data_IF_772132172722
#
_entry.id   IF_772132172722
#
_cell.length_a   1.000
_cell.length_b   1.000
_cell.length_c   1.000
_cell.angle_alpha   90.00
_cell.angle_beta   90.00
_cell.angle_gamma   90.00
#
_symmetry.space_group_name_H-M   'P 1'
#
loop_
_entity.id
_entity.type
_entity.pdbx_description
1 polymer ?
#
# COMPACT_ATOMS: atom_id res chain seq x y z
N UNK A 1 -3.50 20.72 -3.42
CA UNK A 1 -3.17 19.64 -3.30
C UNK A 1 -2.63 18.79 -2.53
N UNK A 2 -2.10 17.58 -2.10
CA UNK A 2 -1.27 17.35 -0.64
C UNK A 2 -0.74 15.89 -1.27
N UNK A 3 0.66 16.17 -0.62
CA UNK A 3 1.19 15.62 -0.83
C UNK A 3 2.03 14.09 0.83
N UNK A 4 1.94 13.43 0.54
CA UNK A 4 2.09 12.57 2.09
C UNK A 4 3.32 12.83 2.55
N UNK A 5 4.12 12.89 1.93
CA UNK A 5 5.15 13.74 2.49
C UNK A 5 5.31 14.89 3.74
N UNK A 6 4.44 15.42 3.56
CA UNK A 6 4.12 16.67 4.40
C UNK A 6 2.98 16.05 5.60
N UNK A 7 2.46 14.70 5.48
CA UNK A 7 1.52 14.73 6.18
C UNK A 7 2.00 13.32 7.66
N UNK A 8 3.33 13.10 7.74
CA UNK A 8 3.94 12.19 8.17
C UNK A 8 3.57 12.32 9.54
N UNK A 9 3.33 13.22 10.22
CA UNK A 9 3.11 13.32 11.69
C UNK A 9 1.15 12.82 11.46
N UNK A 10 0.28 13.16 11.14
CA UNK A 10 -0.36 12.66 10.82
C UNK A 10 -1.17 11.34 10.60
N UNK A 11 -0.05 10.61 10.46
CA UNK A 11 0.32 8.99 9.99
C UNK A 11 0.82 8.66 11.33
N UNK A 12 1.99 9.13 12.40
CA UNK A 12 2.10 8.77 13.10
C UNK A 12 1.36 8.91 14.78
N UNK A 13 0.54 10.03 14.39
CA UNK A 13 -1.25 10.04 15.72
C UNK A 13 -2.34 8.68 15.39
N UNK A 14 -2.38 7.97 13.72
CA UNK A 14 -2.90 7.43 13.68
C UNK A 14 -2.68 6.40 14.27
N UNK A 15 -1.39 5.91 13.94
CA UNK A 15 -0.78 4.70 13.96
C UNK A 15 -0.49 4.55 15.53
N UNK A 16 -0.50 5.67 16.23
CA UNK A 16 -0.56 5.75 18.17
C UNK A 16 -1.71 5.03 18.22
N UNK A 17 -2.94 6.06 17.54
CA UNK A 17 -4.41 5.46 17.84
C UNK A 17 -4.57 4.26 17.80
N UNK A 18 -4.16 3.13 16.92
CA UNK A 18 -4.68 1.72 16.53
C UNK A 18 -3.75 1.42 17.82
N UNK A 19 -2.57 1.09 17.81
CA UNK A 19 -1.72 0.90 19.21
C UNK A 19 -2.88 0.79 20.63
N UNK A 20 -3.45 1.76 20.59
CA UNK A 20 -4.17 2.45 21.82
C UNK A 20 -5.31 1.52 21.94
N UNK A 21 -5.88 1.51 20.64
CA UNK A 21 -7.30 0.86 20.30
C UNK A 21 -6.76 -1.07 20.40
N UNK A 22 -5.53 -1.33 20.99
CA UNK A 22 -5.19 -3.16 20.62
C UNK A 22 -5.33 -3.38 19.41
N UNK A 23 -6.19 -2.72 18.24
CA UNK A 23 -5.77 -3.03 16.38
C UNK A 23 -4.52 -3.35 15.86
N UNK A 24 -3.25 -2.94 16.65
CA UNK A 24 -2.12 -2.64 15.88
C UNK A 24 -0.62 -3.18 17.19
N UNK A 25 -0.02 -3.91 16.29
CA UNK A 25 1.16 -4.07 17.24
C UNK A 25 2.66 -4.08 17.05
N UNK A 26 3.45 -3.90 17.79
CA UNK A 26 4.77 -3.99 17.42
C UNK A 26 5.37 -5.51 17.05
N UNK A 27 6.05 -5.76 15.98
CA UNK A 27 6.39 -6.82 15.64
C UNK A 27 7.84 -6.97 15.66
N UNK A 28 8.94 -7.25 16.48
CA UNK A 28 10.32 -7.85 15.96
C UNK A 28 10.22 -9.07 16.02
N UNK A 29 9.60 -9.86 15.16
CA UNK A 29 10.38 -11.63 14.82
C UNK A 29 10.81 -10.62 13.49
N UNK A 30 11.63 -11.50 12.88
CA UNK A 30 12.60 -11.71 11.99
C UNK A 30 11.74 -12.05 10.23
N UNK A 31 11.65 -11.54 9.88
CA UNK A 31 10.86 -11.68 8.57
C UNK A 31 10.69 -13.01 7.99
N UNK A 32 11.26 -14.15 7.76
CA UNK A 32 11.45 -15.70 7.54
C UNK A 32 9.95 -15.98 9.35
N UNK A 33 10.89 -16.01 9.57
CA UNK A 33 9.98 -16.37 11.05
C UNK A 33 8.72 -16.08 10.85
N UNK A 34 8.23 -14.59 10.92
CA UNK A 34 6.99 -14.15 10.16
C UNK A 34 6.44 -14.82 9.25
N UNK A 35 6.83 -14.74 8.39
CA UNK A 35 6.54 -15.13 7.14
C UNK A 35 6.36 -17.40 7.28
N UNK A 36 6.60 -17.81 7.96
CA UNK A 36 6.36 -19.24 8.53
C UNK A 36 5.10 -19.06 9.11
N UNK A 37 5.04 -18.59 9.79
CA UNK A 37 3.78 -18.19 10.99
C UNK A 37 2.66 -17.98 10.17
N UNK A 38 2.72 -17.09 9.62
CA UNK A 38 1.52 -16.22 8.76
C UNK A 38 1.41 -17.61 8.10
N UNK A 39 2.48 -17.85 6.77
CA UNK A 39 1.54 -18.91 5.82
C UNK A 39 0.92 -19.94 6.70
N UNK A 40 1.56 -21.01 8.09
CA UNK A 40 0.78 -21.86 8.52
C UNK A 40 -1.02 -21.05 9.69
N UNK A 41 -1.47 -19.78 9.59
CA UNK A 41 -2.18 -19.41 9.87
C UNK A 41 -2.18 -19.47 11.63
N UNK A 42 -1.17 -18.86 12.26
CA UNK A 42 0.05 -19.34 13.58
C UNK A 42 -0.03 -17.73 14.09
N UNK A 43 -0.67 -17.50 14.94
CA UNK A 43 -0.26 -15.70 15.17
C UNK A 43 1.18 -15.35 15.48
N UNK A 44 2.03 -14.23 15.56
CA UNK A 44 3.43 -14.16 16.33
C UNK A 44 3.52 -13.84 17.32
N UNK A 45 4.25 -14.35 18.46
CA UNK A 45 4.45 -14.05 19.82
C UNK A 45 4.10 -12.51 20.06
N UNK A 46 4.64 -11.70 19.55
CA UNK A 46 4.56 -10.20 19.22
C UNK A 46 2.80 -9.80 19.38
N UNK A 47 2.03 -10.28 19.27
CA UNK A 47 0.68 -10.01 18.52
C UNK A 47 0.02 -9.62 19.63
N UNK A 48 0.18 -10.53 21.09
CA UNK A 48 -0.48 -10.28 22.41
C UNK A 48 0.12 -9.68 23.10
N UNK A 49 0.87 -9.00 22.98
CA UNK A 49 1.64 -7.65 23.80
C UNK A 49 0.17 -7.32 24.41
N UNK A 50 0.55 -6.31 25.47
CA UNK A 50 0.01 -5.28 26.40
C UNK A 50 0.07 -3.85 24.96
N UNK A 51 -0.98 -3.08 25.79
CA UNK A 51 -1.10 -1.83 24.46
C UNK A 51 0.10 -1.04 25.12
N UNK A 52 0.31 -1.05 26.61
CA UNK A 52 1.54 -0.53 27.18
C UNK A 52 3.28 -0.44 26.49
N UNK A 53 3.43 -2.15 26.31
CA UNK A 53 4.37 -2.38 25.64
C UNK A 53 4.36 -2.41 24.20
N UNK A 54 3.39 -2.36 23.37
CA UNK A 54 3.50 -1.86 21.90
C UNK A 54 4.25 -0.31 22.30
N UNK A 55 3.06 0.96 23.15
CA UNK A 55 3.56 1.91 23.33
C UNK A 55 5.59 2.34 23.60
N UNK A 56 5.60 1.84 24.28
CA UNK A 56 7.12 1.55 24.62
C UNK A 56 7.80 1.66 23.65
N UNK A 57 7.34 0.14 22.56
CA UNK A 57 8.25 -0.01 21.21
C UNK A 57 8.28 0.87 20.45
N UNK A 58 6.81 1.24 20.19
CA UNK A 58 6.50 2.81 19.31
C UNK A 58 7.53 3.89 19.48
N UNK A 59 7.36 4.36 20.92
CA UNK A 59 7.95 5.76 21.30
C UNK A 59 9.30 5.71 21.42
N UNK A 60 10.12 4.13 20.63
CA UNK A 60 11.74 3.96 20.18
C UNK A 60 11.87 3.58 18.80
N UNK A 61 10.65 3.51 18.46
CA UNK A 61 10.76 2.83 16.84
C UNK A 61 11.70 3.82 16.05
N UNK A 62 11.98 4.92 16.28
CA UNK A 62 12.58 5.34 15.12
C UNK A 62 14.19 5.24 15.25
N UNK A 63 14.38 5.03 16.57
CA UNK A 63 15.33 4.89 17.17
C UNK A 63 16.86 3.59 17.05
N UNK A 64 15.38 2.30 16.15
CA UNK A 64 15.47 1.19 15.98
C UNK A 64 16.41 1.07 14.38
N UNK A 65 17.17 0.20 13.85
CA UNK A 65 17.60 -0.47 12.47
C UNK A 65 16.38 -1.02 12.05
N UNK A 66 16.62 -0.88 10.33
CA UNK A 66 15.68 -1.44 9.46
C UNK A 66 15.79 -3.09 9.06
N UNK A 67 14.58 -3.75 9.92
CA UNK A 67 14.30 -4.89 10.27
C UNK A 67 14.15 -5.63 11.43
N UNK A 68 14.82 -4.71 12.40
CA UNK A 68 14.86 -4.95 13.80
C UNK A 68 12.81 -4.81 14.16
N UNK A 69 12.16 -3.60 13.93
CA UNK A 69 10.74 -4.35 13.65
C UNK A 69 9.87 -3.59 13.10
N UNK A 70 8.65 -4.22 12.81
CA UNK A 70 7.66 -3.03 12.26
C UNK A 70 6.25 -3.08 13.05
N UNK A 71 5.37 -1.81 12.51
CA UNK A 71 4.23 -1.84 12.69
C UNK A 71 3.33 -2.91 12.23
N UNK A 72 2.33 -3.75 12.65
CA UNK A 72 1.24 -4.96 12.40
C UNK A 72 0.08 -4.30 12.50
N UNK A 73 -0.66 -4.02 11.73
CA UNK A 73 -2.41 -4.16 11.82
C UNK A 73 -3.03 -5.38 11.95
N UNK A 74 -3.58 -5.97 13.38
CA UNK A 74 -4.28 -6.90 13.56
C UNK A 74 -5.59 -7.18 12.04
N UNK A 75 -5.67 -8.53 11.97
CA UNK A 75 -6.61 -9.08 10.98
C UNK A 75 -6.80 -10.55 10.98
N UNK A 76 -7.87 -10.94 10.13
CA UNK A 76 -8.23 -12.79 10.56
C UNK A 76 -6.98 -13.19 10.25
N UNK A 77 -5.99 -14.00 11.25
CA UNK A 77 -5.05 -14.73 11.41
C UNK A 77 -5.28 -16.10 10.26
N UNK A 78 -6.30 -16.77 10.22
CA UNK A 78 -7.19 -17.69 9.21
C UNK A 78 -7.53 -17.27 7.89
N UNK A 79 -7.00 -15.77 7.68
CA UNK A 79 -7.89 -15.03 6.51
C UNK A 79 -7.30 -15.68 4.91
N UNK A 80 -8.12 -16.36 3.72
CA UNK A 80 -8.05 -17.72 3.05
C UNK A 80 -7.20 -16.68 1.96
N UNK A 81 -6.36 -15.39 2.04
CA UNK A 81 -5.59 -15.13 1.26
C UNK A 81 -4.17 -14.57 2.77
N UNK A 82 -2.86 -15.31 2.68
CA UNK A 82 -2.20 -14.88 3.67
C UNK A 82 -1.38 -13.44 3.35
N UNK A 83 -1.59 -12.39 2.27
CA UNK A 83 -1.23 -11.22 1.94
C UNK A 83 -2.20 -10.03 3.40
N UNK A 84 -3.48 -10.27 3.53
CA UNK A 84 -4.34 -10.22 4.31
C UNK A 84 -3.83 -9.65 5.68
N UNK A 85 -3.34 -11.15 6.36
CA UNK A 85 -3.03 -11.51 7.71
C UNK A 85 -1.54 -10.53 7.93
N UNK A 86 -2.45 -9.75 9.00
CA UNK A 86 -1.72 -8.90 9.70
C UNK A 86 -0.31 -8.33 9.18
N UNK A 87 -0.82 -7.33 8.01
CA UNK A 87 0.34 -6.75 7.30
C UNK A 87 0.76 -5.58 7.74
N UNK A 88 1.77 -5.00 7.41
CA UNK A 88 2.50 -4.26 7.86
C UNK A 88 1.94 -2.60 7.51
N UNK A 89 1.91 -1.65 8.50
CA UNK A 89 1.28 -0.44 8.58
C UNK A 89 2.63 -0.08 8.42
N UNK A 90 3.25 0.38 9.37
CA UNK A 90 4.75 0.83 9.32
C UNK A 90 6.00 0.39 9.39
N UNK A 91 6.97 0.57 8.64
CA UNK A 91 8.62 0.21 8.98
C UNK A 91 9.40 0.94 8.96
N UNK A 92 10.83 0.85 9.45
CA UNK A 92 12.08 1.48 9.20
C UNK A 92 12.62 1.80 7.92
N UNK A 93 13.02 3.06 7.24
CA UNK A 93 13.52 3.05 6.05
C UNK A 93 14.80 3.94 6.30
N UNK A 94 15.77 3.41 5.74
CA UNK A 94 17.15 4.33 6.25
C UNK A 94 17.50 5.00 5.01
N UNK A 95 17.01 4.81 4.07
CA UNK A 95 17.09 6.02 2.76
C UNK A 95 16.86 7.50 2.60
N UNK A 96 17.86 8.25 1.94
CA UNK A 96 17.05 10.07 2.06
C UNK A 96 15.84 9.86 1.37
N UNK A 97 15.03 10.63 2.35
CA UNK A 97 13.99 11.39 1.29
C UNK A 97 14.33 12.04 0.55
N UNK A 98 13.72 12.51 -0.96
CA UNK A 98 13.91 13.05 -1.79
C UNK A 98 13.82 14.85 -1.36
N UNK A 99 12.45 14.94 -0.64
CA UNK A 99 11.92 16.16 -0.26
C UNK A 99 11.83 16.35 1.22
N UNK A 100 11.60 15.67 2.37
CA UNK A 100 12.88 15.23 3.52
C UNK A 100 13.29 15.22 4.16
N UNK A 101 14.75 14.92 3.33
CA UNK A 101 15.91 14.29 3.69
C UNK A 101 15.92 13.48 4.78
N UNK A 102 16.57 13.18 6.17
CA UNK A 102 16.46 12.31 6.88
C UNK A 102 15.28 13.20 8.35
N UNK A 103 14.63 13.63 7.84
CA UNK A 103 13.46 14.65 9.08
C UNK A 103 12.54 12.96 9.57
N UNK A 104 12.26 12.06 9.10
CA UNK A 104 11.54 10.54 9.46
C UNK A 104 12.07 9.80 8.63
N UNK A 105 12.18 8.49 9.98
CA UNK A 105 13.16 7.13 9.19
C UNK A 105 12.16 6.14 9.45
N UNK A 106 10.46 6.66 10.15
CA UNK A 106 9.47 5.22 10.19
C UNK A 106 8.16 5.95 8.96
N UNK A 107 8.41 4.95 8.14
CA UNK A 107 7.86 4.94 6.84
C UNK A 107 6.21 4.49 6.92
N UNK A 108 4.89 4.98 6.57
CA UNK A 108 3.92 4.71 6.74
C UNK A 108 3.79 3.54 4.77
N UNK A 109 3.21 2.31 5.00
CA UNK A 109 3.25 1.99 3.84
C UNK A 109 2.00 2.35 2.97
N UNK A 110 1.64 2.02 2.16
CA UNK A 110 0.87 2.26 0.94
C UNK A 110 -0.65 2.08 1.85
N UNK A 111 -0.85 0.94 2.34
CA UNK A 111 -2.37 0.75 2.70
C UNK A 111 -2.81 1.36 4.00
N UNK A 112 -1.67 1.83 4.73
CA UNK A 112 -2.03 2.67 5.89
C UNK A 112 -1.92 3.97 5.70
N UNK A 113 -0.70 4.72 4.97
CA UNK A 113 -1.81 6.20 4.56
C UNK A 113 -2.45 6.60 3.53
N UNK A 114 -2.74 5.75 2.75
CA UNK A 114 -3.90 5.77 1.74
C UNK A 114 -4.86 5.39 2.24
N UNK A 115 -5.61 4.84 3.23
CA UNK A 115 -6.59 4.91 3.73
C UNK A 115 -6.73 6.07 5.10
N UNK A 116 -6.02 6.19 5.60
CA UNK A 116 -5.59 7.63 6.36
C UNK A 116 -6.44 8.84 5.75
N UNK A 117 -5.31 8.45 4.44
CA UNK A 117 -5.99 9.88 3.69
C UNK A 117 -7.44 10.08 2.84
N UNK A 118 -7.96 9.19 2.42
CA UNK A 118 -8.92 9.10 2.14
C UNK A 118 -10.11 9.11 3.28
N UNK A 119 -10.16 8.92 4.24
CA UNK A 119 -10.97 8.74 5.53
C UNK A 119 -10.95 10.53 6.22
N UNK A 120 -9.42 11.03 5.95
CA UNK A 120 -9.67 12.54 6.19
C UNK A 120 -9.85 13.57 4.98
N UNK A 121 -9.87 12.78 3.55
CA UNK A 121 -10.62 13.68 2.52
C UNK A 121 -11.97 13.15 2.18
N UNK A 122 -12.60 12.69 3.03
CA UNK A 122 -14.07 12.40 2.71
C UNK A 122 -14.57 11.27 1.45
N UNK A 123 -13.43 10.64 1.19
CA UNK A 123 -13.57 9.73 0.03
C UNK A 123 -14.90 9.03 0.22
N UNK A 124 -15.69 9.16 -0.30
CA UNK A 124 -16.61 8.57 -1.07
C UNK A 124 -16.73 6.98 -1.82
N UNK A 125 -15.89 7.34 -3.03
CA UNK A 125 -15.76 6.09 -3.84
C UNK A 125 -14.07 6.18 -4.23
N UNK A 126 -13.43 4.55 -4.20
CA UNK A 126 -12.25 4.65 -4.61
C UNK A 126 -12.26 3.76 -5.56
N UNK A 127 -11.27 4.27 -6.63
CA UNK A 127 -11.90 3.36 -8.18
C UNK A 127 -10.29 2.96 -8.33
N UNK A 128 -10.16 1.62 -8.41
CA UNK A 128 -8.35 1.25 -8.40
C UNK A 128 -8.43 -0.46 -9.36
N UNK A 129 -7.66 -0.84 -10.20
CA UNK A 129 -7.28 -1.89 -10.86
C UNK A 129 -7.97 -3.17 -9.83
N UNK A 130 -8.36 -3.92 -10.57
CA UNK A 130 -8.00 -5.35 -10.12
C UNK A 130 -7.10 -6.02 -8.73
N UNK A 131 -5.96 -5.62 -9.48
CA UNK A 131 -4.43 -5.92 -8.71
C UNK A 131 -4.64 -5.27 -7.04
N UNK A 132 -5.47 -4.31 -7.02
CA UNK A 132 -5.80 -3.55 -5.37
C UNK A 132 -6.67 -4.43 -4.63
N UNK A 133 -7.74 -5.62 -5.12
CA UNK A 133 -8.50 -6.41 -4.34
C UNK A 133 -7.82 -6.46 -2.73
N UNK A 134 -6.65 -6.95 -2.63
CA UNK A 134 -6.25 -7.47 -1.42
C UNK A 134 -5.95 -6.30 -0.29
N UNK A 135 -5.58 -4.80 -1.52
CA UNK A 135 -5.05 -3.92 -0.62
C UNK A 135 -6.99 -3.46 -0.24
N UNK A 136 -7.96 -3.11 -0.91
CA UNK A 136 -8.66 -2.68 -0.64
C UNK A 136 -9.06 -3.18 0.81
N UNK A 137 -9.04 -5.13 0.71
CA UNK A 137 -9.76 -5.99 1.98
C UNK A 137 -8.45 -5.59 3.38
N UNK A 138 -7.24 -5.61 3.17
CA UNK A 138 -6.80 -4.87 4.61
C UNK A 138 -6.64 -3.06 4.43
N UNK A 139 -7.41 -2.34 4.04
CA UNK A 139 -7.75 -0.85 4.23
C UNK A 139 -8.96 -1.09 5.05
N UNK A 140 -9.87 -2.55 4.75
CA UNK A 140 -11.80 -2.27 5.38
C UNK A 140 -11.07 -2.61 6.93
N UNK A 141 -9.68 -3.74 7.36
CA UNK A 141 -9.83 -3.45 8.69
C UNK A 141 -9.18 -2.45 9.57
N UNK A 142 -8.41 -1.32 8.98
CA UNK A 142 -8.12 -0.29 9.21
C UNK A 142 -9.44 0.24 9.57
N UNK A 143 -10.02 0.65 8.27
CA UNK A 143 -11.82 1.04 8.70
C UNK A 143 -12.42 1.10 10.12
N UNK A 144 -12.70 -0.80 9.89
CA UNK A 144 -13.65 -1.17 11.22
C UNK A 144 -12.51 -1.15 12.42
N UNK A 145 -11.40 -0.94 12.36
CA UNK A 145 -10.89 -1.27 13.80
C UNK A 145 -10.64 0.78 14.19
N UNK A 146 -10.81 1.74 13.10
CA UNK A 146 -11.01 3.00 13.49
C UNK A 146 -12.32 3.60 13.69
N UNK A 147 -13.64 2.44 13.16
CA UNK A 147 -15.11 2.97 13.70
C UNK A 147 -15.13 4.25 12.57
N UNK A 148 -14.32 4.07 11.12
CA UNK A 148 -14.82 4.72 10.13
C UNK A 148 -15.83 4.00 9.20
N UNK A 149 -16.63 4.89 8.40
CA UNK A 149 -16.87 4.62 7.24
C UNK A 149 -16.42 4.24 6.01
N UNK A 150 -16.33 2.73 5.52
CA UNK A 150 -15.46 2.02 4.42
C UNK A 150 -16.02 2.89 3.37
N UNK A 151 -15.43 3.67 2.23
CA UNK A 151 -16.01 4.05 0.76
C UNK A 151 -16.00 2.79 0.15
N UNK A 152 -16.78 3.12 -0.86
CA UNK A 152 -17.49 2.13 -2.07
C UNK A 152 -15.75 2.22 -2.56
N UNK A 153 -15.71 0.92 -2.98
CA UNK A 153 -13.85 0.30 -3.91
C UNK A 153 -14.94 -0.33 -4.85
N UNK A 154 -14.23 0.37 -6.13
CA UNK A 154 -14.86 0.23 -7.50
C UNK A 154 -13.69 -0.60 -8.04
N UNK A 155 -13.66 -1.69 -8.57
CA UNK A 155 -12.35 -2.60 -9.27
C UNK A 155 -13.12 -2.77 -10.86
N UNK A 156 -11.66 -2.20 -11.37
CA UNK A 156 -11.77 -2.69 -12.66
C UNK A 156 -10.58 -3.69 -13.65
N UNK A 157 -10.80 -3.71 -14.57
CA UNK A 157 -10.10 -4.68 -15.17
C UNK A 157 -9.36 -3.88 -16.19
N UNK A 158 -7.89 -5.00 -16.29
CA UNK A 158 -7.21 -4.26 -17.52
C UNK A 158 -7.98 -4.59 -18.51
N UNK A 159 -7.78 -4.00 -19.57
CA UNK A 159 -7.65 -3.45 -21.16
C UNK A 159 -7.12 -4.62 -21.89
N UNK A 160 -7.83 -5.47 -22.50
CA UNK A 160 -7.33 -6.59 -23.11
C UNK A 160 -6.87 -5.49 -25.17
N UNK A 161 -6.11 -5.99 -25.48
CA UNK A 161 -6.35 -5.54 -27.11
C UNK A 161 -5.28 -6.75 -27.65
N UNK A 162 -5.67 -7.89 -28.58
CA UNK A 162 -5.32 -8.85 -29.36
C UNK A 162 -4.28 -7.76 -30.49
N UNK A 163 -2.99 -8.72 -30.45
CA UNK A 163 -2.08 -8.34 -31.25
C UNK A 163 -1.42 -6.43 -30.43
N UNK A 164 -1.61 -6.42 -29.47
CA UNK A 164 -1.13 -5.10 -28.99
C UNK A 164 -0.14 -5.29 -27.70
N UNK A 165 0.85 -4.98 -28.07
CA UNK A 165 2.11 -4.69 -26.97
C UNK A 165 0.93 -3.58 -25.51
N UNK A 166 0.59 -4.05 -24.45
CA UNK A 166 0.18 -3.21 -23.59
C UNK A 166 0.98 -2.83 -22.54
N UNK A 167 2.34 -3.63 -22.27
CA UNK A 167 3.12 -3.41 -21.44
C UNK A 167 4.19 -1.78 -21.59
N UNK A 168 4.23 -1.03 -20.55
CA UNK A 168 4.96 0.00 -20.61
C UNK A 168 6.90 -0.24 -21.15
N UNK A 169 7.30 -1.56 -20.13
CA UNK A 169 8.14 -1.89 -20.53
C UNK A 169 8.55 -2.10 -21.52
N UNK A 170 8.05 -3.36 -22.41
CA UNK A 170 7.93 -3.67 -24.03
C UNK A 170 7.97 -2.34 -24.94
N UNK A 171 7.24 -1.48 -24.82
CA UNK A 171 6.92 -0.48 -25.68
C UNK A 171 8.21 0.23 -25.40
N UNK A 172 8.90 0.73 -24.16
CA UNK A 172 9.73 1.31 -23.88
C UNK A 172 10.75 0.84 -24.74
N UNK A 173 11.35 -0.79 -24.71
CA UNK A 173 12.18 -1.42 -25.36
C UNK A 173 12.12 -1.28 -26.74
N UNK A 174 11.20 -1.37 -27.32
CA UNK A 174 10.53 -1.43 -28.99
C UNK A 174 11.06 0.39 -29.31
N UNK A 175 10.74 1.20 -28.43
CA UNK A 175 11.19 2.08 -29.16
C UNK A 175 12.35 2.87 -28.96
N UNK A 176 13.32 2.16 -27.88
CA UNK A 176 14.47 2.69 -27.67
C UNK A 176 15.28 2.15 -28.62
N UNK A 177 15.44 0.67 -29.31
CA UNK A 177 15.76 0.03 -30.33
C UNK A 177 15.00 0.23 -31.50
N UNK A 178 13.98 1.18 -31.78
CA UNK A 178 13.64 1.89 -33.46
C UNK A 178 12.31 1.01 -33.80
N UNK A 179 12.21 0.09 -33.04
CA UNK A 179 11.15 -0.85 -33.62
C UNK A 179 9.75 0.02 -34.21
N UNK A 180 9.58 1.08 -32.83
CA UNK A 180 8.53 1.65 -32.60
C UNK A 180 9.19 2.97 -33.05
N UNK A 181 8.42 4.37 -33.63
CA UNK A 181 8.80 5.42 -33.89
C UNK A 181 8.53 6.27 -32.45
N UNK A 182 7.59 5.82 -31.57
CA UNK A 182 7.52 6.40 -30.50
C UNK A 182 6.24 6.19 -29.34
N UNK A 183 5.97 6.82 -28.61
CA UNK A 183 4.89 6.50 -27.82
C UNK A 183 3.59 6.32 -28.41
N UNK A 184 3.12 7.27 -29.86
CA UNK A 184 2.30 7.81 -30.74
C UNK A 184 1.92 6.74 -31.66
N UNK A 185 3.11 5.86 -31.62
CA UNK A 185 3.09 4.67 -32.57
C UNK A 185 1.74 3.80 -32.58
N UNK A 186 1.15 3.90 -33.80
CA UNK A 186 -0.43 3.30 -33.68
C UNK A 186 0.05 1.93 -33.55
N UNK A 187 0.78 1.01 -34.01
CA UNK A 187 1.05 -0.44 -33.67
C UNK A 187 1.21 -0.59 -31.95
N UNK A 188 0.73 1.07 -30.57
CA UNK A 188 1.22 0.39 -29.76
C UNK A 188 0.03 0.73 -29.38
N UNK A 189 -0.46 0.25 -27.86
CA UNK A 189 -1.70 0.25 -27.41
C UNK A 189 -2.19 1.56 -25.92
N UNK A 190 -1.01 2.74 -26.67
CA UNK A 190 -1.28 3.93 -25.47
C UNK A 190 -2.02 4.60 -25.85
N UNK A 191 -2.54 4.94 -25.28
CA UNK A 191 -3.76 6.08 -25.35
C UNK A 191 -3.25 7.33 -26.46
N UNK A 192 -1.87 7.52 -26.59
CA UNK A 192 -1.72 8.19 -27.78
C UNK A 192 -1.94 7.78 -29.23
N UNK A 193 -1.01 6.87 -29.29
CA UNK A 193 -1.48 5.83 -30.28
C UNK A 193 -3.27 5.43 -31.01
N UNK A 194 -3.77 5.27 -29.94
CA UNK A 194 -4.88 4.68 -29.87
C UNK A 194 -5.80 6.50 -30.46
N UNK A 195 -5.84 7.67 -29.94
CA UNK A 195 -5.84 8.60 -30.02
C UNK A 195 -5.32 8.94 -31.87
N UNK A 196 -4.23 8.70 -32.28
CA UNK A 196 -3.73 8.66 -33.57
C UNK A 196 -4.48 7.90 -34.36
N UNK A 197 -5.08 7.02 -33.87
CA UNK A 197 -6.04 5.79 -34.86
C UNK A 197 -7.34 6.80 -35.12
N UNK A 198 -7.39 7.78 -34.26
CA UNK A 198 -9.03 8.33 -34.38
C UNK A 198 -10.12 7.54 -33.66
N UNK A 199 -9.55 6.62 -32.85
CA UNK A 199 -10.41 6.23 -31.86
C UNK A 199 -10.91 7.19 -31.11
N UNK A 200 -12.26 7.52 -30.64
CA UNK A 200 -12.61 8.54 -29.89
C UNK A 200 -12.87 7.81 -27.98
N UNK A 201 -12.49 8.71 -27.62
CA UNK A 201 -12.34 8.29 -26.29
C UNK A 201 -13.69 7.80 -25.20
N UNK A 202 -14.68 8.03 -26.25
CA UNK A 202 -16.58 7.02 -25.49
C UNK A 202 -16.59 6.00 -26.62
N UNK A 203 -15.43 5.87 -26.92
CA UNK A 203 -15.33 3.77 -27.66
C UNK A 203 -14.48 3.08 -26.76
N UNK A 204 -13.97 3.55 -25.67
CA UNK A 204 -13.32 3.12 -25.06
C UNK A 204 -14.50 2.44 -23.36
#
# INVERSE_FOLDING_TARGET
VYYQSDRFEIYYDYARQLIEKGAAYMCTCDGATFKELKDNCKPCPCRDNSVEKNLELWDKFDQMHAGEAVLRVKTDINHKNPAIRDWVAMRIVEETHPRLGNKYRVYPMMNFSVAVDDHLMGMSHVLRGKDHLANSEKQKYLYDHMGWDVPEFIHYGRLKMEDIALSTSKALEGISSGKYSGWDDPRLGTLKAIARRGIQPQTI
#
